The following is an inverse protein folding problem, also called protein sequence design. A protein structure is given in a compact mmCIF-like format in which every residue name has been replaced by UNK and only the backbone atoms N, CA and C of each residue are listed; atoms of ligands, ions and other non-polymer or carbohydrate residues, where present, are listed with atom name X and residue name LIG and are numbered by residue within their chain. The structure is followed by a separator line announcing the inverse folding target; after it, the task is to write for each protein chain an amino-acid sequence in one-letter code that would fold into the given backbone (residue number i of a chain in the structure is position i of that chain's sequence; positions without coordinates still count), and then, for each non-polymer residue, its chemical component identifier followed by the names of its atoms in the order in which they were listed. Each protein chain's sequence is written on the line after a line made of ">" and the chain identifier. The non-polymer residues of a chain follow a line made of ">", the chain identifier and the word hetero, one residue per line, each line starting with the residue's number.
data_IF_998369088104
#
_entry.id   IF_998369088104
#
_cell.length_a   1.000
_cell.length_b   1.000
_cell.length_c   1.000
_cell.angle_alpha   90.00
_cell.angle_beta   90.00
_cell.angle_gamma   90.00
#
_symmetry.space_group_name_H-M   'P 1'
#
loop_
_entity.id
_entity.type
_entity.pdbx_description
1 polymer ?
#
# COMPACT_ATOMS: atom_id res chain seq x y z
N UNK A 1 -13.51 -38.98 18.11
CA UNK A 1 -13.87 -38.06 16.67
C UNK A 1 -13.68 -36.93 17.11
N UNK A 2 -14.74 -36.58 17.81
CA UNK A 2 -15.32 -34.71 17.62
C UNK A 2 -13.88 -34.20 17.81
N UNK A 3 -13.46 -34.15 18.94
CA UNK A 3 -11.91 -33.86 19.64
C UNK A 3 -11.06 -33.69 18.46
N UNK A 4 -10.68 -34.70 17.87
CA UNK A 4 -9.35 -34.54 17.10
C UNK A 4 -9.83 -34.04 15.59
N UNK A 5 -11.03 -33.74 15.26
CA UNK A 5 -11.29 -32.78 14.11
C UNK A 5 -11.51 -31.15 14.54
N UNK A 6 -12.04 -30.69 15.92
CA UNK A 6 -11.52 -29.67 16.18
C UNK A 6 -10.18 -29.47 16.71
N UNK A 7 -9.24 -29.80 16.51
CA UNK A 7 -7.98 -29.59 16.79
C UNK A 7 -7.14 -29.44 15.24
N UNK A 8 -7.62 -30.43 14.55
CA UNK A 8 -6.90 -30.17 13.37
C UNK A 8 -7.31 -28.35 12.75
N UNK A 9 -8.51 -28.47 12.66
CA UNK A 9 -9.39 -27.25 11.98
C UNK A 9 -8.72 -25.74 12.86
N UNK A 10 -8.35 -25.82 14.38
CA UNK A 10 -7.84 -25.26 14.92
C UNK A 10 -6.12 -24.89 14.28
N UNK A 11 -5.62 -25.99 14.11
CA UNK A 11 -4.19 -26.05 13.25
C UNK A 11 -4.45 -25.54 12.15
N UNK A 12 -5.62 -25.79 11.19
CA UNK A 12 -5.72 -25.60 10.01
C UNK A 12 -5.99 -23.96 9.88
N UNK A 13 -6.59 -23.75 10.82
CA UNK A 13 -6.80 -22.01 11.14
C UNK A 13 -5.54 -21.13 11.48
N UNK A 14 -4.72 -21.57 12.12
CA UNK A 14 -3.48 -21.11 12.71
C UNK A 14 -2.60 -20.85 11.51
N UNK A 15 -2.81 -21.67 10.49
CA UNK A 15 -1.29 -21.33 9.27
C UNK A 15 -1.89 -20.58 8.36
N UNK A 16 -2.77 -20.20 8.56
CA UNK A 16 -3.59 -19.26 7.62
C UNK A 16 -3.38 -17.60 7.72
N UNK A 17 -2.52 -17.22 8.60
CA UNK A 17 -1.88 -16.07 8.29
C UNK A 17 -1.07 -15.96 7.06
N UNK A 18 -2.14 -15.17 6.13
CA UNK A 18 -0.97 -14.92 4.19
C UNK A 18 0.02 -14.16 4.97
N UNK A 19 1.42 -14.46 4.65
CA UNK A 19 2.15 -13.94 4.81
C UNK A 19 2.08 -13.31 3.08
N UNK A 20 2.84 -11.84 3.02
CA UNK A 20 2.92 -11.22 1.83
C UNK A 20 4.45 -11.99 1.91
N UNK A 21 3.99 -12.87 0.25
CA UNK A 21 5.29 -13.10 -0.19
C UNK A 21 5.63 -12.70 -1.55
N UNK A 22 6.20 -11.91 -1.81
CA UNK A 22 6.85 -11.00 -2.80
C UNK A 22 7.30 -12.01 -3.44
N UNK A 23 6.55 -12.29 -4.95
CA UNK A 23 7.05 -13.18 -6.25
C UNK A 23 8.15 -12.93 -6.80
N UNK A 24 8.73 -11.71 -6.62
CA UNK A 24 9.70 -11.57 -7.64
C UNK A 24 10.60 -9.91 -6.86
N UNK A 25 12.29 -10.65 -6.02
CA UNK A 25 12.67 -9.67 -5.60
C UNK A 25 13.90 -9.03 -7.19
N UNK A 26 13.67 -7.53 -7.26
CA UNK A 26 14.35 -7.11 -8.24
C UNK A 26 15.96 -6.96 -8.27
N UNK A 27 15.71 -6.07 -6.55
CA UNK A 27 17.32 -5.84 -6.47
C UNK A 27 17.79 -6.08 -5.14
N UNK A 28 18.44 -6.87 -4.32
CA UNK A 28 18.61 -8.22 -3.27
C UNK A 28 17.57 -8.13 -2.41
N UNK A 29 17.00 -7.49 -1.33
CA UNK A 29 16.15 -7.95 -0.65
C UNK A 29 14.76 -6.02 -0.86
N UNK A 30 14.57 -6.58 -1.96
CA UNK A 30 13.74 -5.24 -2.65
C UNK A 30 12.25 -6.01 -2.96
N UNK A 31 11.48 -5.82 -3.02
CA UNK A 31 10.09 -6.07 -3.68
C UNK A 31 9.73 -5.62 -4.85
N UNK A 32 9.48 -5.60 -6.19
CA UNK A 32 9.35 -5.26 -7.06
C UNK A 32 8.05 -5.27 -7.86
N UNK A 33 6.88 -6.65 -7.43
CA UNK A 33 5.45 -6.71 -7.65
C UNK A 33 4.51 -5.51 -6.92
N UNK A 34 3.72 -5.15 -7.88
CA UNK A 34 2.89 -4.12 -7.13
C UNK A 34 1.67 -5.05 -7.07
N UNK A 35 1.54 -4.78 -5.70
CA UNK A 35 -0.17 -5.90 -5.51
C UNK A 35 -1.05 -5.64 -6.15
N UNK A 36 -2.04 -6.54 -6.48
CA UNK A 36 -2.81 -6.74 -7.45
C UNK A 36 -4.06 -5.64 -7.21
N UNK A 37 -4.20 -5.45 -5.78
CA UNK A 37 -4.99 -4.44 -5.55
C UNK A 37 -4.73 -3.58 -5.09
N UNK A 38 -3.71 -2.69 -5.38
CA UNK A 38 -2.71 -1.76 -5.10
C UNK A 38 -2.87 -1.28 -3.81
N UNK A 39 -2.83 -2.32 -2.91
CA UNK A 39 -2.86 -1.83 -1.34
C UNK A 39 -1.48 -1.89 -0.55
N UNK A 40 -1.62 -0.58 0.10
CA UNK A 40 -0.09 -1.14 0.80
C UNK A 40 -0.51 -0.23 2.09
N UNK A 41 0.96 -0.32 3.19
CA UNK A 41 0.79 -0.27 4.36
C UNK A 41 1.78 1.25 4.39
N UNK A 42 1.44 2.67 4.70
CA UNK A 42 2.13 3.53 4.24
C UNK A 42 2.74 3.95 6.15
N UNK A 43 4.35 4.51 5.60
CA UNK A 43 5.32 4.43 6.35
C UNK A 43 5.80 5.88 6.01
N UNK A 44 6.31 6.67 7.13
CA UNK A 44 7.33 7.63 7.21
C UNK A 44 8.55 7.22 7.30
N UNK A 45 9.23 8.56 5.48
CA UNK A 45 10.62 8.10 5.36
C UNK A 45 11.50 9.62 4.90
N UNK A 46 12.33 9.55 5.86
CA UNK A 46 13.24 10.84 5.26
C UNK A 46 14.60 10.94 5.05
N UNK A 47 15.76 10.19 4.21
CA UNK A 47 16.75 9.43 4.71
C UNK A 47 17.75 10.90 3.73
N UNK A 48 19.04 10.72 3.82
CA UNK A 48 19.89 12.56 3.36
C UNK A 48 20.22 12.43 1.74
N UNK A 49 20.17 10.81 1.27
CA UNK A 49 20.56 10.10 0.09
C UNK A 49 19.47 9.29 -0.32
N UNK A 50 19.05 9.74 -1.86
CA UNK A 50 18.28 9.09 -2.14
C UNK A 50 18.53 8.48 -3.49
N UNK A 51 18.12 7.56 -3.76
CA UNK A 51 18.69 6.12 -4.95
C UNK A 51 17.89 7.33 -6.28
N UNK A 52 17.10 7.99 -6.38
CA UNK A 52 17.16 8.64 -7.54
C UNK A 52 17.80 10.46 -7.43
N UNK A 53 18.46 10.71 -6.53
CA UNK A 53 19.30 11.80 -6.46
C UNK A 53 18.84 13.13 -6.32
N UNK A 54 17.61 12.83 -5.64
CA UNK A 54 16.43 14.10 -5.20
C UNK A 54 16.86 13.57 -4.05
N UNK A 55 16.82 14.96 -2.86
CA UNK A 55 16.97 14.70 -1.24
C UNK A 55 15.71 15.11 -0.80
N UNK A 56 15.44 14.41 0.04
CA UNK A 56 13.74 14.73 0.45
C UNK A 56 13.74 15.85 1.18
N UNK A 57 14.24 16.99 1.55
CA UNK A 57 14.32 18.44 1.79
C UNK A 57 13.94 18.97 0.57
N UNK A 58 14.23 18.85 -1.19
CA UNK A 58 13.68 19.21 -2.23
C UNK A 58 11.95 19.00 -2.41
N UNK A 59 11.71 18.10 -1.89
CA UNK A 59 10.24 17.97 -2.44
C UNK A 59 9.22 17.51 -1.24
N UNK A 60 8.01 18.10 -0.89
CA UNK A 60 6.91 17.98 -0.03
C UNK A 60 6.34 16.72 -0.70
N UNK A 61 5.66 16.16 -1.03
CA UNK A 61 5.27 15.02 -1.53
C UNK A 61 6.32 14.28 -2.35
N UNK A 62 6.55 13.16 -1.50
CA UNK A 62 7.55 12.22 -2.41
C UNK A 62 7.39 10.81 -1.49
N UNK A 63 7.75 9.75 -2.47
CA UNK A 63 7.74 8.80 -1.89
C UNK A 63 8.70 7.96 -2.20
N UNK A 64 9.44 6.84 -1.20
CA UNK A 64 10.37 5.97 -1.55
C UNK A 64 9.97 4.33 -2.35
N UNK A 65 9.69 4.05 -3.13
CA UNK A 65 9.65 2.91 -3.44
C UNK A 65 9.88 2.96 -5.15
N UNK A 66 11.31 3.04 -5.67
CA UNK A 66 11.34 3.58 -7.09
C UNK A 66 11.85 2.24 -7.58
N UNK A 67 11.79 0.63 -6.52
CA UNK A 67 11.97 -0.53 -7.13
C UNK A 67 10.68 -1.17 -7.61
N UNK A 68 9.09 -0.98 -7.45
CA UNK A 68 8.22 -1.00 -7.81
C UNK A 68 7.70 -0.10 -9.01
N UNK A 69 7.82 1.55 -8.76
CA UNK A 69 7.07 2.22 -9.73
C UNK A 69 8.17 3.08 -10.62
N UNK A 70 9.73 3.08 -10.52
CA UNK A 70 10.81 3.62 -10.87
C UNK A 70 10.74 4.82 -10.36
N UNK A 71 12.02 5.68 -10.45
CA UNK A 71 12.54 7.16 -10.53
C UNK A 71 11.53 8.15 -11.07
N UNK A 72 10.94 9.25 -10.72
CA UNK A 72 10.32 10.23 -11.16
C UNK A 72 9.32 10.05 -11.25
N UNK A 73 8.23 8.80 -11.12
CA UNK A 73 7.31 8.25 -11.32
C UNK A 73 6.00 9.04 -9.99
N UNK A 74 5.01 9.49 -10.79
CA UNK A 74 4.20 10.56 -10.50
C UNK A 74 2.85 9.24 -9.74
N UNK A 75 2.99 8.56 -8.10
CA UNK A 75 1.50 7.87 -7.61
C UNK A 75 0.22 9.48 -7.39
N UNK A 76 -0.32 8.68 -7.42
CA UNK A 76 -1.48 8.96 -6.80
C UNK A 76 -2.15 8.03 -5.49
N UNK A 77 -1.50 8.59 -4.24
CA UNK A 77 -1.87 7.97 -3.01
C UNK A 77 -3.19 8.36 -2.28
N UNK A 78 -4.00 7.33 -1.85
CA UNK A 78 -5.34 7.75 -1.08
C UNK A 78 -5.52 7.02 0.06
N UNK A 79 -5.71 7.53 0.97
CA UNK A 79 -6.49 7.37 2.31
C UNK A 79 -8.30 7.06 1.45
N UNK A 80 -8.69 5.92 1.23
CA UNK A 80 -9.70 5.41 1.53
C UNK A 80 -10.59 5.58 2.86
N UNK A 81 -10.69 6.55 3.93
CA UNK A 81 -11.41 6.28 5.10
C UNK A 81 -12.63 5.19 4.81
N UNK A 82 -11.99 3.79 5.29
CA UNK A 82 -12.87 2.78 4.76
C UNK A 82 -14.04 2.70 5.22
N UNK A 83 -15.19 3.25 4.60
CA UNK A 83 -16.59 3.01 4.91
C UNK A 83 -17.01 2.88 6.40
N UNK A 84 -16.16 3.56 7.11
CA UNK A 84 -16.38 4.03 8.78
C UNK A 84 -17.54 5.66 8.61
N UNK A 85 -18.75 5.07 8.16
CA UNK A 85 -19.36 6.02 7.92
C UNK A 85 -19.63 6.62 9.25
N UNK A 86 -19.19 7.49 9.68
CA UNK A 86 -19.10 8.74 10.64
C UNK A 86 -20.27 9.30 10.34
N UNK A 87 -21.57 8.45 10.32
CA UNK A 87 -22.78 9.20 10.47
C UNK A 87 -23.16 10.65 10.23
N UNK A 88 -22.56 11.38 9.11
CA UNK A 88 -23.17 13.00 9.24
C UNK A 88 -22.75 13.75 10.67
N UNK A 89 -21.43 14.05 10.71
CA UNK A 89 -21.30 15.26 11.86
C UNK A 89 -21.47 16.09 11.27
N UNK A 90 -22.49 16.63 11.08
CA UNK A 90 -23.07 18.26 10.89
C UNK A 90 -22.55 18.89 11.62
N UNK A 91 -21.80 19.64 10.15
CA UNK A 91 -20.94 21.16 10.66
C UNK A 91 -21.40 21.77 12.04
N UNK A 92 -20.34 21.87 13.02
CA UNK A 92 -20.54 22.58 14.03
C UNK A 92 -18.93 23.09 14.04
N UNK A 93 -18.87 24.32 13.84
CA UNK A 93 -17.47 25.36 13.79
C UNK A 93 -17.72 25.35 15.49
N UNK A 94 -17.38 24.31 16.15
CA UNK A 94 -16.88 24.51 17.43
C UNK A 94 -15.89 24.91 17.79
N UNK A 95 -15.27 26.19 17.98
CA UNK A 95 -14.00 27.18 18.92
C UNK A 95 -14.05 26.21 19.75
N UNK A 96 -13.15 24.88 20.12
CA UNK A 96 -12.36 24.39 21.43
C UNK A 96 -10.76 24.62 21.81
N UNK A 97 -10.98 25.77 22.31
CA UNK A 97 -9.50 26.31 23.19
C UNK A 97 -9.72 25.40 24.30
N UNK A 98 -8.93 23.87 24.28
CA UNK A 98 -8.69 22.63 25.68
C UNK A 98 -7.27 22.46 25.33
N UNK A 99 -6.07 23.31 25.99
CA UNK A 99 -4.31 22.84 26.30
C UNK A 99 -5.00 21.34 27.65
N UNK A 100 -4.25 20.32 26.45
CA UNK A 100 -3.91 19.01 27.28
C UNK A 100 -2.75 18.63 26.88
N UNK A 101 -2.03 19.27 28.37
CA UNK A 101 -0.27 18.41 28.17
C UNK A 101 -0.64 16.95 28.56
N UNK A 102 -0.03 16.24 27.61
CA UNK A 102 0.08 14.68 27.84
C UNK A 102 1.78 14.51 27.59
N UNK A 103 2.50 14.30 27.91
CA UNK A 103 4.37 14.01 28.27
C UNK A 103 3.90 12.30 28.58
N UNK A 104 4.03 11.60 27.71
CA UNK A 104 4.22 9.97 27.81
C UNK A 104 5.74 9.80 26.80
N UNK A 105 6.82 9.67 27.72
CA UNK A 105 8.07 9.00 27.47
C UNK A 105 8.29 7.96 27.80
N UNK A 106 8.08 6.36 26.77
CA UNK A 106 8.84 4.91 26.53
C UNK A 106 9.62 4.95 26.05
N UNK A 107 11.18 4.43 26.86
CA UNK A 107 12.28 3.90 26.01
C UNK A 107 12.19 2.59 26.28
N UNK A 108 12.51 2.25 24.99
CA UNK A 108 12.29 0.73 25.09
C UNK A 108 13.92 0.67 24.51
N UNK A 109 15.23 0.21 25.27
CA UNK A 109 16.00 -0.32 24.95
C UNK A 109 15.98 -1.78 24.57
N UNK A 110 15.85 -2.65 23.34
CA UNK A 110 16.18 -4.06 22.99
C UNK A 110 16.95 -4.54 22.39
N UNK A 111 18.43 -4.52 22.68
CA UNK A 111 19.80 -4.98 22.35
C UNK A 111 19.56 -6.60 22.11
N UNK A 112 19.73 -7.15 20.91
CA UNK A 112 19.29 -8.68 20.62
C UNK A 112 20.65 -8.73 19.58
N UNK A 113 21.49 -9.17 20.00
CA UNK A 113 22.80 -9.66 19.11
C UNK A 113 22.95 -10.93 19.48
N UNK A 114 22.50 -11.74 18.06
CA UNK A 114 22.58 -12.78 17.42
C UNK A 114 23.40 -13.21 16.04
N UNK A 115 25.01 -13.61 16.30
CA UNK A 115 25.75 -13.87 15.34
C UNK A 115 25.18 -15.62 15.33
N UNK A 116 25.19 -15.96 13.91
CA UNK A 116 24.72 -17.18 13.15
C UNK A 116 25.88 -17.81 12.31
N UNK A 117 26.62 -17.69 12.11
CA UNK A 117 27.81 -18.76 11.04
C UNK A 117 27.10 -19.66 10.35
N UNK A 118 26.61 -19.97 9.36
CA UNK A 118 26.29 -20.95 8.59
C UNK A 118 26.74 -21.74 7.75
N UNK A 119 27.77 -22.43 7.65
CA UNK A 119 28.98 -22.56 6.21
C UNK A 119 28.24 -24.30 5.37
N UNK A 120 28.65 -24.24 4.23
CA UNK A 120 28.60 -25.02 3.73
C UNK A 120 27.38 -25.57 2.89
N UNK A 121 27.10 -25.16 1.61
CA UNK A 121 27.50 -26.61 0.60
C UNK A 121 26.06 -27.41 0.46
N UNK A 122 25.20 -27.34 -0.32
CA UNK A 122 24.85 -28.54 -1.85
C UNK A 122 24.21 -28.74 -2.66
N UNK A 123 24.51 -28.91 -3.64
CA UNK A 123 23.91 -29.18 -5.14
C UNK A 123 22.95 -29.87 -5.31
N UNK A 124 21.73 -29.54 -5.37
CA UNK A 124 20.85 -31.10 -6.20
C UNK A 124 19.66 -30.35 -7.24
N UNK A 125 20.40 -30.92 -8.37
CA UNK A 125 18.83 -30.66 -9.72
C UNK A 125 18.07 -31.89 -9.14
N UNK A 126 16.97 -31.30 -9.51
CA UNK A 126 15.46 -31.96 -9.43
C UNK A 126 14.33 -31.40 -10.54
N UNK A 127 14.18 -32.26 -12.06
CA UNK A 127 13.47 -31.69 -12.34
C UNK A 127 12.19 -32.93 -12.21
N UNK A 128 10.90 -32.33 -12.29
CA UNK A 128 9.74 -32.84 -12.07
C UNK A 128 8.63 -32.02 -12.57
N UNK A 129 8.01 -32.34 -13.82
CA UNK A 129 6.51 -32.07 -14.16
C UNK A 129 5.50 -32.97 -13.72
N UNK A 130 4.36 -31.89 -13.49
CA UNK A 130 3.29 -32.39 -12.71
C UNK A 130 2.38 -31.74 -13.56
N UNK A 131 1.49 -32.68 -14.05
CA UNK A 131 0.04 -32.55 -14.93
C UNK A 131 -1.33 -32.59 -13.71
N UNK A 132 -1.86 -31.81 -13.58
CA UNK A 132 -2.98 -31.84 -12.36
C UNK A 132 -4.27 -30.81 -13.38
N UNK A 133 -5.01 -31.80 -13.52
CA UNK A 133 -5.93 -31.35 -14.41
C UNK A 133 -7.60 -31.48 -12.91
N UNK A 134 -7.94 -30.57 -12.33
CA UNK A 134 -9.39 -30.59 -11.58
C UNK A 134 -10.53 -29.41 -11.78
N UNK A 135 -11.65 -30.33 -12.41
CA UNK A 135 -12.20 -29.65 -12.47
C UNK A 135 -13.48 -29.53 -11.05
N UNK A 136 -14.10 -28.76 -10.34
CA UNK A 136 -14.75 -28.78 -9.39
C UNK A 136 -15.65 -27.37 -9.29
N UNK A 137 -17.45 -27.68 -10.01
CA UNK A 137 -18.10 -26.85 -10.20
C UNK A 137 -18.61 -27.07 -8.66
N UNK A 138 -18.87 -25.69 -7.93
CA UNK A 138 -19.21 -25.87 -6.95
C UNK A 138 -20.34 -24.53 -6.85
N UNK A 139 -21.53 -24.77 -6.74
CA UNK A 139 -22.66 -23.69 -6.61
C UNK A 139 -22.56 -23.13 -5.45
N UNK A 140 -22.29 -22.52 -5.02
CA UNK A 140 -22.98 -21.96 -3.19
C UNK A 140 -23.84 -20.51 -3.33
N UNK A 141 -24.91 -20.39 -3.11
CA UNK A 141 -26.08 -19.58 -3.36
C UNK A 141 -25.49 -18.63 -1.55
N UNK A 142 -24.99 -17.46 -1.83
CA UNK A 142 -24.74 -16.77 -0.56
C UNK A 142 -25.90 -15.43 -0.90
N UNK A 143 -27.17 -15.89 -0.69
CA UNK A 143 -28.26 -14.81 -0.48
C UNK A 143 -27.68 -13.81 0.92
N UNK A 144 -26.78 -12.97 0.59
CA UNK A 144 -25.92 -11.91 1.12
C UNK A 144 -27.25 -10.44 1.32
N UNK A 145 -28.24 -10.76 2.15
CA UNK A 145 -28.87 -9.24 2.28
C UNK A 145 -27.98 -8.00 2.97
N UNK A 146 -27.39 -7.54 1.95
CA UNK A 146 -26.46 -6.26 2.13
C UNK A 146 -27.68 -5.18 2.56
N UNK A 147 -27.59 -4.75 3.71
CA UNK A 147 -28.07 -3.56 3.55
C UNK A 147 -27.62 -2.39 3.17
N UNK A 148 -27.04 -2.40 1.64
CA UNK A 148 -26.49 -1.56 0.96
C UNK A 148 -27.05 0.14 1.01
N UNK A 149 -26.66 0.66 2.10
CA UNK A 149 -26.12 1.94 2.22
C UNK A 149 -26.03 2.92 0.79
N UNK A 150 -26.84 2.83 -0.49
CA UNK A 150 -26.83 3.24 -1.64
C UNK A 150 -25.79 4.75 -1.17
N UNK A 151 -24.84 4.18 -1.81
CA UNK A 151 -23.26 5.41 -1.41
C UNK A 151 -23.82 6.56 -2.34
N UNK A 152 -24.51 7.39 -2.06
CA UNK A 152 -24.92 8.83 -2.57
C UNK A 152 -23.89 8.69 -3.44
N UNK A 153 -24.41 8.91 -4.85
CA UNK A 153 -23.26 9.50 -5.61
C UNK A 153 -22.79 10.56 -5.55
N UNK A 154 -21.66 10.89 -5.47
CA UNK A 154 -20.90 12.31 -4.92
C UNK A 154 -20.45 12.46 -3.89
N UNK A 155 -20.95 11.77 -2.49
CA UNK A 155 -20.17 11.44 -1.54
C UNK A 155 -19.17 11.52 -1.46
N UNK A 156 -18.22 11.55 -0.42
CA UNK A 156 -17.10 11.78 0.26
C UNK A 156 -16.65 10.38 0.40
N UNK A 157 -15.54 10.00 -0.55
CA UNK A 157 -14.91 8.73 -0.51
C UNK A 157 -13.58 8.62 0.48
N UNK A 158 -12.64 9.84 0.27
CA UNK A 158 -11.63 9.62 0.97
C UNK A 158 -10.67 11.14 0.48
N UNK A 159 -9.43 10.96 1.10
CA UNK A 159 -8.37 11.86 0.96
C UNK A 159 -7.58 11.20 0.31
N UNK A 160 -6.73 11.96 -1.33
CA UNK A 160 -5.75 11.52 -2.11
C UNK A 160 -4.76 12.59 -1.99
N UNK A 161 -3.27 12.05 -2.19
CA UNK A 161 -2.18 13.13 -2.82
C UNK A 161 -1.81 12.83 -3.58
N UNK A 162 -1.02 13.45 -4.46
CA UNK A 162 0.39 12.99 -5.67
C UNK A 162 1.57 13.39 -4.72
N UNK A 163 2.09 12.30 -5.19
CA UNK A 163 4.23 12.33 -4.74
C UNK A 163 4.43 11.71 -5.79
N UNK A 164 6.03 12.09 -5.87
CA UNK A 164 6.78 11.67 -6.66
C UNK A 164 7.69 10.27 -6.15
N UNK A 165 8.31 9.29 -6.56
CA UNK A 165 8.79 8.28 -6.37
C UNK A 165 10.63 8.75 -6.55
N UNK A 166 11.01 8.80 -5.38
CA UNK A 166 12.79 9.76 -5.37
C UNK A 166 13.68 8.87 -4.82
N UNK A 167 13.26 7.76 -4.21
CA UNK A 167 13.90 6.77 -3.24
C UNK A 167 13.34 5.56 -3.82
N UNK A 168 14.21 4.54 -3.04
CA UNK A 168 14.35 2.97 -3.23
C UNK A 168 13.43 2.80 -1.73
N UNK A 169 12.28 1.69 -1.75
CA UNK A 169 11.45 1.65 -0.83
C UNK A 169 12.16 0.62 0.46
N UNK A 170 11.13 0.15 1.40
CA UNK A 170 11.65 -0.77 2.26
C UNK A 170 12.27 -2.19 1.83
N UNK A 171 12.86 -2.80 2.42
CA UNK A 171 13.34 -4.24 2.48
C UNK A 171 12.29 -5.21 2.80
N UNK A 172 11.81 -6.54 1.97
CA UNK A 172 11.41 -7.41 1.49
C UNK A 172 10.80 -8.07 3.25
N UNK A 173 12.06 -7.79 4.02
CA UNK A 173 11.78 -8.51 5.59
C UNK A 173 10.83 -7.75 6.36
N UNK A 174 11.07 -6.32 6.20
CA UNK A 174 9.78 -5.42 6.59
C UNK A 174 8.36 -5.59 6.20
N UNK A 175 8.17 -5.60 4.64
CA UNK A 175 6.67 -6.13 4.14
C UNK A 175 6.03 -7.68 4.67
N UNK A 176 6.91 -8.37 4.77
CA UNK A 176 6.80 -9.60 5.02
C UNK A 176 6.68 -9.94 6.33
N UNK A 177 7.27 -9.13 7.05
CA UNK A 177 6.79 -8.87 8.47
C UNK A 177 5.42 -8.02 9.30
N UNK A 178 4.85 -6.77 8.18
CA UNK A 178 3.97 -6.07 8.44
C UNK A 178 2.84 -7.17 7.45
N UNK A 179 3.11 -8.11 6.46
CA UNK A 179 2.00 -8.60 5.86
C UNK A 179 1.13 -8.48 5.30
N UNK A 180 1.88 -7.12 4.33
CA UNK A 180 0.82 -6.31 3.38
C UNK A 180 2.47 -5.44 2.65
N UNK A 181 2.81 -5.21 1.64
CA UNK A 181 3.24 -4.39 0.72
C UNK A 181 3.42 -2.92 1.24
N UNK A 182 4.64 -1.76 1.46
CA UNK A 182 4.70 -0.74 2.71
C UNK A 182 4.95 0.18 1.34
N UNK A 183 4.55 1.06 0.97
CA UNK A 183 5.06 2.64 0.58
C UNK A 183 5.98 3.58 1.80
N UNK A 184 6.82 3.85 1.81
CA UNK A 184 7.97 4.75 2.31
C UNK A 184 7.48 5.82 1.82
N UNK A 185 7.11 7.22 2.51
CA UNK A 185 6.25 8.40 2.04
C UNK A 185 6.85 9.49 3.10
N UNK A 186 6.90 10.52 2.72
CA UNK A 186 6.94 11.93 3.27
C UNK A 186 6.23 12.01 4.35
N UNK A 187 6.50 12.77 5.32
CA UNK A 187 5.91 13.13 6.77
C UNK A 187 4.63 13.78 5.92
N UNK A 188 4.65 14.68 5.38
CA UNK A 188 3.41 15.47 4.93
C UNK A 188 2.45 14.72 4.20
N UNK A 189 2.87 13.81 3.79
CA UNK A 189 1.60 12.43 3.23
C UNK A 189 1.05 11.84 4.46
N UNK A 190 1.54 11.47 5.51
CA UNK A 190 1.05 10.97 6.68
C UNK A 190 0.23 11.92 6.99
N UNK A 191 1.22 13.15 7.33
CA UNK A 191 0.22 14.76 8.18
C UNK A 191 -1.34 14.29 7.39
N UNK A 192 -1.56 14.38 5.89
CA UNK A 192 -2.41 15.03 5.34
C UNK A 192 -3.59 13.92 4.85
N UNK A 193 -3.31 12.76 4.97
CA UNK A 193 -4.06 11.38 4.72
C UNK A 193 -4.68 10.94 5.97
N UNK A 194 -3.95 11.42 7.35
CA UNK A 194 -3.94 10.45 8.16
C UNK A 194 -4.03 11.72 9.85
N UNK A 195 -3.56 12.67 9.42
CA UNK A 195 -3.27 14.13 10.67
C UNK A 195 -2.40 13.41 11.57
N UNK A 196 -1.74 12.26 11.30
CA UNK A 196 -0.42 12.39 12.08
C UNK A 196 0.62 12.77 11.31
N UNK A 197 2.00 13.15 12.09
CA UNK A 197 2.93 13.80 11.71
C UNK A 197 4.33 12.90 11.33
N UNK A 198 3.78 11.38 11.34
CA UNK A 198 4.56 10.17 11.45
C UNK A 198 3.91 8.74 10.93
N UNK A 199 3.74 7.87 9.97
CA UNK A 199 3.32 6.30 9.71
C UNK A 199 4.47 5.51 10.16
N UNK A 200 3.81 4.37 10.86
CA UNK A 200 4.54 3.63 11.24
C UNK A 200 4.18 2.46 10.68
N UNK A 201 4.92 1.45 10.33
CA UNK A 201 4.03 0.42 10.02
C UNK A 201 3.39 -0.37 10.46
N UNK A 202 4.18 -0.15 11.95
CA UNK A 202 2.37 -0.89 13.11
C UNK A 202 1.61 -0.57 13.58
N UNK A 203 1.05 0.64 12.81
CA UNK A 203 0.14 1.69 12.82
C UNK A 203 -1.05 0.84 11.84
N UNK A 204 -0.57 -0.01 10.61
CA UNK A 204 -1.18 -0.52 9.79
C UNK A 204 -2.14 0.39 8.76
N UNK A 205 -1.59 1.88 9.11
CA UNK A 205 -2.45 2.94 7.91
C UNK A 205 -2.64 2.31 6.35
N UNK A 206 -3.11 1.54 6.21
CA UNK A 206 -3.67 1.39 4.73
C UNK A 206 -4.10 2.36 3.73
N UNK A 207 -3.49 2.56 2.96
CA UNK A 207 -3.64 3.20 1.47
C UNK A 207 -3.75 2.61 0.24
N UNK A 208 -4.27 3.21 -0.84
CA UNK A 208 -4.37 2.99 -2.23
C UNK A 208 -3.10 3.87 -2.47
N UNK A 209 -2.15 3.51 -3.60
CA UNK A 209 -0.90 3.58 -3.93
C UNK A 209 -1.08 3.72 -5.70
N UNK A 210 -1.36 4.21 -6.75
CA UNK A 210 -1.00 4.19 -8.00
C UNK A 210 -0.94 4.93 -9.29
N UNK A 211 0.09 4.56 -9.92
CA UNK A 211 0.94 5.76 -10.87
C UNK A 211 -0.09 6.05 -11.63
N UNK A 212 0.21 7.60 -11.56
CA UNK A 212 -0.58 8.76 -12.21
C UNK A 212 0.07 9.62 -13.37
N UNK A 213 -0.59 10.36 -14.01
CA UNK A 213 -0.40 11.73 -14.78
C UNK A 213 -0.18 12.81 -14.01
N UNK A 214 0.65 14.05 -14.16
CA UNK A 214 0.66 15.53 -13.45
C UNK A 214 -0.94 15.75 -14.39
N UNK A 215 -1.15 14.99 -15.73
CA UNK A 215 -2.00 16.20 -16.26
C UNK A 215 -3.76 15.40 -16.64
N UNK A 216 -3.32 14.24 -15.54
CA UNK A 216 -5.21 13.84 -15.41
C UNK A 216 -5.88 15.03 -14.65
N UNK A 217 -5.70 15.70 -14.30
CA UNK A 217 -6.96 16.64 -13.78
C UNK A 217 -6.80 17.16 -12.12
N UNK A 218 -6.42 15.71 -11.66
CA UNK A 218 -5.99 15.93 -10.36
C UNK A 218 -5.36 17.15 -9.87
N UNK A 219 -5.40 17.51 -8.66
CA UNK A 219 -4.46 18.40 -8.17
C UNK A 219 -3.04 17.94 -7.76
N UNK A 220 -2.07 18.92 -8.15
CA UNK A 220 -0.88 18.50 -7.45
C UNK A 220 -0.27 19.31 -6.39
N UNK A 221 0.34 19.03 -5.60
CA UNK A 221 1.26 19.57 -4.38
C UNK A 221 0.34 19.62 -2.78
N UNK A 222 -1.04 19.32 -2.93
CA UNK A 222 -1.62 19.60 -2.14
C UNK A 222 -2.74 17.92 -1.77
N UNK A 223 -3.53 18.37 -1.03
CA UNK A 223 -4.19 16.98 -0.56
C UNK A 223 -5.85 17.13 -1.44
N UNK A 224 -6.69 16.27 -1.56
CA UNK A 224 -7.77 16.42 -2.51
C UNK A 224 -8.41 15.55 -2.13
N UNK A 225 -9.84 16.03 -1.40
CA UNK A 225 -11.12 15.11 -1.58
C UNK A 225 -11.33 14.48 -2.81
N UNK A 226 -11.51 13.14 -3.04
CA UNK A 226 -12.00 12.55 -4.11
C UNK A 226 -14.01 11.84 -3.44
N UNK A 227 -14.36 11.67 -4.12
CA UNK A 227 -15.59 11.19 -4.41
C UNK A 227 -15.29 9.20 -5.02
N UNK A 228 -16.46 8.92 -5.16
CA UNK A 228 -15.94 6.42 -5.27
C UNK A 228 -15.58 7.31 -6.65
N UNK A 229 -16.65 8.35 -7.38
CA UNK A 229 -16.50 8.27 -8.93
C UNK A 229 -14.73 8.73 -9.41
N UNK A 230 -14.77 10.04 -8.70
CA UNK A 230 -13.20 10.35 -8.77
C UNK A 230 -11.84 9.59 -8.41
N UNK A 231 -12.62 8.30 -7.38
CA UNK A 231 -11.44 7.56 -6.84
C UNK A 231 -11.42 6.42 -8.15
N UNK A 232 -12.73 5.99 -8.72
CA UNK A 232 -12.43 4.87 -9.52
C UNK A 232 -12.13 5.02 -10.93
N UNK A 233 -12.06 6.92 -11.46
CA UNK A 233 -10.68 7.43 -12.45
C UNK A 233 -9.65 7.11 -11.74
N UNK A 234 -9.64 7.70 -11.11
CA UNK A 234 -7.90 7.86 -10.85
C UNK A 234 -7.47 6.29 -11.00
N UNK A 235 -8.07 4.89 -10.36
CA UNK A 235 -7.96 3.73 -10.77
C UNK A 235 -8.22 3.21 -11.98
N UNK A 236 -9.25 3.55 -12.92
CA UNK A 236 -8.90 3.33 -14.10
C UNK A 236 -8.20 4.05 -15.35
N UNK A 237 -7.38 5.40 -14.84
CA UNK A 237 -6.39 5.87 -15.36
C UNK A 237 -4.92 5.26 -15.31
N UNK A 238 -4.81 4.52 -13.81
CA UNK A 238 -3.62 4.10 -13.63
C UNK A 238 -3.82 2.74 -14.02
N UNK A 239 -4.66 1.73 -14.83
CA UNK A 239 -4.40 0.45 -15.70
C UNK A 239 -4.06 1.18 -17.14
N UNK A 240 -4.91 1.96 -17.55
CA UNK A 240 -4.50 2.99 -19.27
C UNK A 240 -2.48 2.90 -18.68
N UNK A 241 -2.39 3.75 -17.73
CA UNK A 241 -1.29 4.04 -18.11
C UNK A 241 -0.14 2.89 -17.74
N UNK A 242 -0.24 1.73 -17.19
CA UNK A 242 0.38 0.01 -16.76
C UNK A 242 0.36 -0.75 -17.84
N UNK A 243 -0.92 -0.47 -19.29
CA UNK A 243 -0.98 -1.02 -20.38
C UNK A 243 0.04 -0.30 -20.87
N UNK A 244 0.00 1.04 -20.98
CA UNK A 244 0.69 1.57 -22.43
C UNK A 244 2.60 1.82 -21.63
N UNK A 245 2.79 1.12 -20.46
CA UNK A 245 4.16 0.86 -19.80
C UNK A 245 4.23 -0.45 -20.60
N UNK A 246 3.67 -1.41 -20.36
CA UNK A 246 3.63 -2.81 -20.83
C UNK A 246 3.85 -3.32 -22.38
N UNK A 247 2.93 -2.11 -23.49
CA UNK A 247 3.16 -2.14 -24.71
C UNK A 247 4.59 -1.64 -25.48
N UNK A 248 5.11 -0.33 -24.60
CA UNK A 248 6.09 0.13 -25.28
C UNK A 248 7.31 -0.01 -24.97
N UNK A 249 7.48 -0.93 -23.47
CA UNK A 249 8.61 -1.74 -23.39
C UNK A 249 9.60 -0.12 -22.05
N UNK A 250 8.62 0.87 -21.73
CA UNK A 250 8.98 2.41 -21.36
C UNK A 250 8.18 2.70 -20.18
N UNK A 251 8.52 2.16 -18.97
CA UNK A 251 7.58 3.60 -17.81
C UNK A 251 7.43 4.39 -17.62
N UNK A 252 7.91 5.67 -18.47
CA UNK A 252 8.51 6.92 -18.12
C UNK A 252 7.29 7.38 -18.45
N UNK A 253 5.81 7.03 -18.94
CA UNK A 253 4.72 7.88 -19.03
C UNK A 253 4.23 9.13 -17.94
N UNK A 254 4.19 9.96 -18.20
CA UNK A 254 3.85 11.35 -17.53
C UNK A 254 2.85 11.70 -18.18
N UNK A 255 2.23 11.06 -19.17
CA UNK A 255 1.15 11.49 -19.87
C UNK A 255 0.01 10.17 -20.18
N UNK A 256 -1.44 10.20 -20.39
CA UNK A 256 -2.79 9.49 -20.42
C UNK A 256 -2.37 9.96 -22.22
N UNK A 257 -2.06 8.98 -22.69
CA UNK A 257 -2.33 8.82 -24.24
C UNK A 257 -3.87 7.94 -24.52
N UNK A 258 -5.01 8.91 -24.55
CA UNK A 258 -6.03 8.39 -24.62
C UNK A 258 -5.99 7.20 -25.59
N UNK A 259 -6.19 6.24 -25.90
CA UNK A 259 -6.04 5.19 -27.39
C UNK A 259 -7.47 5.56 -27.93
N UNK A 260 -7.07 5.88 -29.26
CA UNK A 260 -8.63 6.16 -29.93
C UNK A 260 -8.50 5.35 -31.40
#
# INVERSE_FOLDING_TARGET
>A
MRLLVTLILLIFVLTVSGQYSCSNPCYGNMCCSIPSNNEYYLTTFCDESTACGTPCSAQTYFTADSQRFGCGVTLTICSTSGGSTTTGGTGSAGTSTSSGSGSGSGSGSGSGSGSGSGTSGSSSSGSSSGSGSGSSSGSGGSSGSGSGSTMETGGFYGVCVKAITIDAGPNISVEEEAGMAIIDASSQICQDLFGSSSCGWSDKRSITAVQSSVEDGFPVNKPFNVTFEDYNKIISNSLILDQQCSNKNNCKYNKLELMK
#
